data_IF_466325426116
#
_entry.id   IF_466325426116
#
_cell.length_a   1.000
_cell.length_b   1.000
_cell.length_c   1.000
_cell.angle_alpha   90.00
_cell.angle_beta   90.00
_cell.angle_gamma   90.00
#
_symmetry.space_group_name_H-M   'P 1'
#
loop_
_entity.id
_entity.type
_entity.pdbx_description
1 polymer ?
#
# COMPACT_ATOMS: atom_id res chain seq x y z
N UNK A 1 -7.36 5.64 14.15
CA UNK A 1 -5.97 6.56 14.49
C UNK A 1 -4.71 6.27 13.97
N UNK A 2 -3.87 7.27 13.33
CA UNK A 2 -3.44 7.59 12.09
C UNK A 2 -1.88 7.17 13.18
N UNK A 3 -1.08 6.31 12.69
CA UNK A 3 0.14 6.01 12.92
C UNK A 3 1.19 6.73 11.82
N UNK A 4 0.81 6.86 10.72
CA UNK A 4 1.61 7.71 9.86
C UNK A 4 0.90 8.77 9.14
N UNK A 5 0.23 9.66 9.35
CA UNK A 5 -0.12 10.43 8.83
C UNK A 5 -1.37 10.13 7.44
N UNK A 6 -1.09 9.47 7.18
CA UNK A 6 -2.08 8.92 5.89
C UNK A 6 -3.25 8.36 5.89
N UNK A 7 -4.42 8.56 5.71
CA UNK A 7 -5.85 8.40 5.38
C UNK A 7 -6.08 6.95 4.88
N UNK A 8 -6.63 5.87 5.76
CA UNK A 8 -6.94 4.86 4.56
C UNK A 8 -7.49 5.26 3.45
N UNK A 9 -8.98 6.28 3.26
CA UNK A 9 -9.89 6.17 2.50
C UNK A 9 -8.88 6.84 1.20
N UNK A 10 -7.67 7.28 1.39
CA UNK A 10 -6.71 7.97 0.33
C UNK A 10 -5.59 6.77 0.15
N UNK A 11 -5.06 6.18 1.21
CA UNK A 11 -4.60 4.60 0.63
C UNK A 11 -4.78 4.00 0.01
N UNK A 12 -6.30 3.72 0.21
CA UNK A 12 -7.65 2.97 -0.88
C UNK A 12 -7.11 3.18 -2.07
N UNK A 13 -6.91 4.16 -2.36
CA UNK A 13 -7.18 4.69 -3.81
C UNK A 13 -5.77 3.95 -4.54
N UNK A 14 -4.83 3.37 -4.30
CA UNK A 14 -3.51 3.08 -4.86
C UNK A 14 -3.68 1.50 -5.08
N UNK A 15 -5.17 1.03 -4.92
CA UNK A 15 -5.62 -0.41 -5.63
C UNK A 15 -5.93 0.34 -7.20
N UNK A 16 -6.72 1.60 -7.57
CA UNK A 16 -7.09 2.02 -8.61
C UNK A 16 -5.54 2.26 -9.33
N UNK A 17 -4.47 2.41 -9.06
CA UNK A 17 -3.03 3.04 -9.68
C UNK A 17 -2.77 1.37 -10.73
N UNK A 18 -2.86 2.06 -12.15
CA UNK A 18 -2.39 0.74 -12.61
C UNK A 18 -1.18 0.37 -12.66
N UNK A 19 -0.03 1.41 -12.27
CA UNK A 19 1.39 1.31 -12.29
C UNK A 19 1.63 0.41 -11.03
N UNK A 20 0.61 0.37 -10.03
CA UNK A 20 0.74 -0.31 -8.32
C UNK A 20 1.53 -1.90 -8.74
N UNK A 21 2.68 -2.04 -7.44
CA UNK A 21 3.23 -2.76 -7.58
C UNK A 21 3.02 -3.87 -6.00
N UNK A 22 2.57 -4.88 -6.22
CA UNK A 22 1.90 -5.66 -5.10
C UNK A 22 2.75 -7.09 -4.74
N UNK A 23 3.15 -6.90 -4.01
CA UNK A 23 4.37 -7.97 -3.34
C UNK A 23 3.72 -8.97 -2.20
N UNK A 24 3.60 -10.12 -2.46
CA UNK A 24 3.21 -10.94 -0.99
C UNK A 24 4.21 -11.19 -0.21
N UNK A 25 3.87 -10.72 1.15
CA UNK A 25 4.54 -10.72 2.79
C UNK A 25 4.68 -12.49 3.11
N UNK A 26 5.59 -13.24 2.41
CA UNK A 26 5.59 -15.05 2.78
C UNK A 26 5.87 -14.89 4.14
N UNK A 27 6.28 -13.87 5.19
CA UNK A 27 7.22 -14.51 6.25
C UNK A 27 5.62 -14.35 7.21
N UNK A 28 4.81 -14.34 7.02
CA UNK A 28 3.62 -13.69 8.52
C UNK A 28 2.74 -15.41 7.86
N UNK A 29 2.16 -15.46 9.55
CA UNK A 29 1.34 -16.53 9.57
C UNK A 29 -0.04 -16.09 8.75
N UNK A 30 -0.34 -14.92 8.32
CA UNK A 30 -1.47 -14.50 7.80
C UNK A 30 -1.12 -13.91 6.28
N UNK A 31 -1.43 -14.69 5.22
CA UNK A 31 -1.39 -13.63 4.05
C UNK A 31 -1.01 -11.97 3.93
N UNK A 32 0.26 -11.73 4.11
CA UNK A 32 -0.56 -10.33 3.79
C UNK A 32 0.55 -9.61 2.68
N UNK A 33 -0.30 -8.61 2.50
CA UNK A 33 0.55 -8.18 1.01
C UNK A 33 0.65 -6.54 1.10
N UNK A 34 1.70 -6.33 0.44
CA UNK A 34 2.48 -5.06 0.53
C UNK A 34 2.69 -4.48 -1.17
N UNK A 35 1.40 -2.84 -1.16
CA UNK A 35 1.62 -2.60 -2.63
C UNK A 35 2.19 -1.20 -2.27
N UNK A 36 2.65 -0.75 -3.56
CA UNK A 36 3.83 0.49 -3.43
C UNK A 36 2.91 0.89 -4.61
N UNK A 37 2.26 2.15 -4.59
CA UNK A 37 1.67 2.76 -6.02
C UNK A 37 1.11 4.25 -5.57
N UNK A 38 1.22 4.81 -6.35
CA UNK A 38 0.63 6.14 -6.43
C UNK A 38 -0.84 6.48 -6.01
N UNK A 39 -1.21 7.36 -4.64
CA UNK A 39 -3.04 7.58 -4.15
C UNK A 39 -3.38 8.69 -5.41
N UNK A 40 -4.78 9.25 -5.38
CA UNK A 40 -5.32 10.38 -6.45
C UNK A 40 -4.62 11.63 -6.11
N UNK A 41 -4.30 11.93 -4.92
CA UNK A 41 -3.04 12.84 -4.87
C UNK A 41 -1.62 12.98 -5.05
N UNK A 42 -1.47 11.63 -6.15
CA UNK A 42 -0.39 11.67 -6.86
C UNK A 42 1.21 11.74 -6.12
N UNK A 43 0.61 11.33 -4.43
CA UNK A 43 1.75 11.10 -3.73
C UNK A 43 2.27 8.80 -3.36
N UNK A 44 3.09 9.02 -3.39
CA UNK A 44 3.45 7.31 -3.38
C UNK A 44 3.69 6.97 -2.42
N UNK A 45 2.61 5.76 -2.15
CA UNK A 45 2.35 4.91 -0.74
C UNK A 45 2.93 3.70 -1.07
N UNK A 46 3.11 3.42 0.51
CA UNK A 46 3.02 1.67 0.77
C UNK A 46 2.33 1.26 1.85
N UNK A 47 1.14 0.51 1.35
CA UNK A 47 0.32 -0.54 2.28
C UNK A 47 0.55 -1.50 2.22
N UNK A 48 0.11 -1.84 3.56
CA UNK A 48 -0.03 -3.35 4.13
C UNK A 48 -1.41 -3.51 4.35
N UNK A 49 -1.56 -4.65 3.40
CA UNK A 49 -3.12 -4.98 3.93
C UNK A 49 -3.14 -6.96 3.47
N UNK A 50 -4.28 -7.64 4.27
CA UNK A 50 -4.51 -8.61 4.21
C UNK A 50 -6.16 -8.98 3.29
N UNK A 51 -5.95 -9.96 2.45
CA UNK A 51 -7.47 -10.04 2.05
C UNK A 51 -8.42 -11.18 2.55
N UNK A 52 -9.44 -10.61 3.03
CA UNK A 52 -10.32 -11.61 3.56
C UNK A 52 -11.56 -11.65 2.60
N UNK A 53 -11.71 -12.78 2.18
CA UNK A 53 -12.56 -13.32 1.10
C UNK A 53 -12.58 -12.05 0.11
N UNK A 54 -13.65 -11.67 -0.29
CA UNK A 54 -13.59 -10.74 -1.26
C UNK A 54 -13.21 -8.91 -0.97
N UNK A 55 -12.63 -9.44 0.20
CA UNK A 55 -12.26 -7.69 1.21
C UNK A 55 -11.01 -7.74 1.61
N UNK A 56 -10.70 -6.29 0.77
CA UNK A 56 -9.25 -5.84 1.59
C UNK A 56 -9.43 -5.18 3.36
N UNK A 57 -8.54 -5.61 3.91
CA UNK A 57 -8.45 -4.64 5.33
C UNK A 57 -7.07 -4.03 5.40
N UNK A 58 -7.03 -2.64 5.18
CA UNK A 58 -5.61 -2.22 5.49
C UNK A 58 -4.73 -2.13 6.85
N UNK A 59 -3.71 -2.63 6.91
CA UNK A 59 -3.22 -2.77 8.02
C UNK A 59 -2.25 -1.51 8.56
N UNK A 60 -1.49 -0.90 7.23
CA UNK A 60 -0.72 -0.10 7.80
C UNK A 60 -0.64 0.68 6.51
N UNK A 61 -0.52 2.13 6.24
CA UNK A 61 0.00 2.84 5.42
C UNK A 61 0.75 3.94 5.54
N UNK A 62 1.91 4.03 4.74
CA UNK A 62 2.86 5.21 4.93
C UNK A 62 2.59 5.46 3.58
N UNK A 63 3.61 7.11 3.66
CA UNK A 63 4.40 7.32 2.19
C UNK A 63 5.70 6.86 2.33
N UNK A 64 5.58 6.22 0.85
CA UNK A 64 6.85 6.02 0.04
C UNK A 64 8.23 6.15 0.86
N UNK A 65 8.96 5.93 1.29
CA UNK A 65 10.72 6.51 1.71
C UNK A 65 11.64 6.58 0.22
N UNK A 66 12.33 7.42 0.17
CA UNK A 66 12.83 7.75 -1.07
C UNK A 66 13.54 6.42 -2.25
N UNK A 67 14.15 5.86 -1.22
CA UNK A 67 14.39 4.05 -2.09
C UNK A 67 13.36 3.91 -2.92
N UNK A 68 12.22 3.12 -2.04
CA UNK A 68 11.00 2.89 -2.63
C UNK A 68 10.44 3.61 -3.76
N UNK A 69 10.24 4.79 -3.82
CA UNK A 69 10.01 5.49 -4.38
C UNK A 69 10.38 5.70 -6.04
N UNK A 70 12.03 5.28 -5.80
CA UNK A 70 13.12 5.37 -6.77
C UNK A 70 12.63 3.92 -7.68
N UNK A 71 12.43 2.62 -6.48
CA UNK A 71 11.78 1.37 -7.19
C UNK A 71 10.44 1.76 -8.06
N UNK A 72 9.65 1.97 -7.53
CA UNK A 72 8.28 2.83 -8.14
C UNK A 72 8.53 3.38 -9.62
N UNK A 73 9.23 4.38 -9.60
CA UNK A 73 9.62 5.38 -10.88
C UNK A 73 10.39 4.59 -12.07
N UNK A 74 11.33 3.72 -11.39
CA UNK A 74 12.49 3.36 -12.49
C UNK A 74 13.47 3.45 -12.43
#
# INVERSE_FOLDING_TARGET
MRKHGVDFADAATIFDDPLAVTVPDEGTEESRFVTIGSDAQARVLVVVYVWRDVRIRIISARRASRSEWRQYEG
#
